data_IF_696527220807
#
_entry.id   IF_696527220807
#
_cell.length_a   1.000
_cell.length_b   1.000
_cell.length_c   1.000
_cell.angle_alpha   90.00
_cell.angle_beta   90.00
_cell.angle_gamma   90.00
#
_symmetry.space_group_name_H-M   'P 1'
#
loop_
_entity.id
_entity.type
_entity.pdbx_description
1 polymer ?
#
# COMPACT_ATOMS: atom_id res chain seq x y z
N UNK A 1 43.25 -24.89 -12.21
CA UNK A 1 42.00 -24.71 -12.39
C UNK A 1 41.59 -23.63 -11.64
N UNK A 2 41.51 -22.52 -12.03
CA UNK A 2 41.45 -21.59 -11.56
C UNK A 2 39.72 -21.41 -11.34
N UNK A 3 39.38 -21.26 -10.27
CA UNK A 3 37.95 -21.05 -10.04
C UNK A 3 37.21 -20.07 -10.66
N UNK A 4 36.29 -19.75 -11.23
CA UNK A 4 35.35 -18.11 -11.64
C UNK A 4 35.52 -17.38 -10.44
N UNK A 5 35.90 -16.26 -10.40
CA UNK A 5 36.31 -14.96 -9.29
C UNK A 5 34.55 -15.08 -9.58
N UNK A 6 33.71 -15.40 -8.51
CA UNK A 6 32.10 -14.97 -8.12
C UNK A 6 32.35 -13.66 -8.27
N UNK A 7 31.55 -12.58 -9.45
CA UNK A 7 31.72 -11.50 -9.26
C UNK A 7 30.39 -10.97 -8.50
N UNK A 8 30.64 -9.76 -7.50
CA UNK A 8 30.01 -9.49 -6.46
C UNK A 8 28.08 -9.45 -7.39
N UNK A 9 27.04 -9.98 -6.88
CA UNK A 9 25.56 -9.92 -7.21
C UNK A 9 25.83 -8.39 -7.04
N UNK A 10 25.56 -8.20 -8.00
CA UNK A 10 25.18 -6.75 -8.20
C UNK A 10 23.69 -6.21 -8.37
N UNK A 11 23.20 -6.85 -8.26
CA UNK A 11 21.24 -6.56 -7.88
C UNK A 11 21.07 -7.17 -6.97
N UNK A 12 20.40 -6.48 -5.66
CA UNK A 12 19.98 -7.25 -4.49
C UNK A 12 18.29 -8.09 -4.68
N UNK A 13 18.17 -8.53 -4.09
CA UNK A 13 17.38 -9.45 -3.99
C UNK A 13 16.28 -8.75 -4.55
N UNK A 14 14.64 -8.81 -4.91
CA UNK A 14 13.83 -7.93 -4.58
C UNK A 14 12.09 -8.44 -5.07
N UNK A 15 11.07 -7.66 -5.09
CA UNK A 15 10.34 -8.39 -5.59
C UNK A 15 9.59 -8.98 -4.87
N UNK A 16 9.80 -8.87 -3.36
CA UNK A 16 8.98 -9.87 -2.42
C UNK A 16 7.54 -9.14 -2.23
N UNK A 17 6.91 -8.14 -2.66
CA UNK A 17 6.12 -7.49 -2.46
C UNK A 17 4.69 -7.92 -1.45
N UNK A 18 4.85 -9.10 -2.07
CA UNK A 18 3.10 -10.21 -1.32
C UNK A 18 3.89 -10.31 0.08
N UNK A 19 4.83 -10.66 0.73
CA UNK A 19 5.12 -10.73 2.17
C UNK A 19 4.77 -8.80 2.80
N UNK A 20 4.60 -8.54 1.99
CA UNK A 20 4.81 -6.65 3.17
C UNK A 20 3.36 -7.12 3.32
N UNK A 21 2.98 -6.46 4.46
CA UNK A 21 2.02 -5.98 5.57
C UNK A 21 1.31 -4.13 4.55
N UNK A 22 1.62 -3.41 3.99
CA UNK A 22 1.37 -2.65 3.52
C UNK A 22 0.26 -3.58 2.11
N UNK A 23 1.45 -4.17 1.29
CA UNK A 23 0.31 -4.57 0.21
C UNK A 23 -0.52 -5.69 0.23
N UNK A 24 -0.40 -6.63 1.56
CA UNK A 24 -1.49 -7.23 1.96
C UNK A 24 -3.13 -6.34 2.43
N UNK A 25 -2.82 -4.88 3.56
CA UNK A 25 -3.43 -4.53 3.51
C UNK A 25 -3.96 -3.86 2.61
N UNK A 26 -3.50 -3.14 1.60
CA UNK A 26 -4.03 -2.52 -0.13
C UNK A 26 -4.42 -3.50 -0.58
N UNK A 27 -4.05 -4.54 -0.74
CA UNK A 27 -4.87 -6.00 -1.73
C UNK A 27 -6.34 -5.91 -1.05
N UNK A 28 -6.84 -6.05 0.58
CA UNK A 28 -7.86 -5.52 1.28
C UNK A 28 -8.86 -4.65 0.86
N UNK A 29 -8.03 -3.41 0.96
CA UNK A 29 -8.67 -2.22 0.56
C UNK A 29 -9.01 -2.06 -1.07
N UNK A 30 -8.31 -3.04 -1.70
CA UNK A 30 -8.99 -2.43 -3.19
C UNK A 30 -10.19 -3.26 -3.50
N UNK A 31 -10.28 -4.98 -2.53
CA UNK A 31 -11.72 -5.29 -2.77
C UNK A 31 -12.44 -5.14 -2.14
N UNK A 32 -12.31 -4.41 -1.09
CA UNK A 32 -13.05 -3.07 0.31
C UNK A 32 -13.69 -2.18 -0.91
N UNK A 33 -13.09 -1.60 -1.73
CA UNK A 33 -13.36 -0.05 -2.59
C UNK A 33 -13.83 -0.85 -3.53
N UNK A 34 -13.64 -1.67 -3.89
CA UNK A 34 -14.80 -2.24 -5.63
C UNK A 34 -15.75 -3.09 -5.07
N UNK A 35 -16.35 -3.90 -3.75
CA UNK A 35 -17.77 -4.12 -3.08
C UNK A 35 -18.37 -2.84 -3.26
N UNK A 36 -17.28 -1.76 -2.28
CA UNK A 36 -18.74 -0.82 -1.48
C UNK A 36 -18.78 -0.14 -2.98
N UNK A 37 -18.40 0.35 -4.14
CA UNK A 37 -18.67 1.37 -4.97
C UNK A 37 -19.69 0.35 -5.84
N UNK A 38 -19.54 -1.06 -6.38
CA UNK A 38 -20.79 -1.92 -6.79
C UNK A 38 -21.53 -1.87 -5.78
N UNK A 39 -21.76 -1.55 -4.26
CA UNK A 39 -23.09 -1.60 -4.00
C UNK A 39 -23.83 -0.14 -3.39
N UNK A 40 -23.11 0.83 -3.19
CA UNK A 40 -23.31 2.42 -2.93
C UNK A 40 -23.21 3.53 -4.21
N UNK A 41 -22.59 3.03 -5.33
CA UNK A 41 -22.57 4.13 -6.16
C UNK A 41 -22.85 3.76 -7.45
N UNK A 42 -23.22 4.31 -8.47
CA UNK A 42 -24.03 4.01 -9.36
C UNK A 42 -22.53 3.60 -10.53
N UNK A 43 -22.70 2.45 -11.00
CA UNK A 43 -21.67 2.37 -11.64
C UNK A 43 -20.91 2.52 -12.80
N UNK A 44 -21.87 3.68 -13.33
CA UNK A 44 -22.16 4.69 -14.48
C UNK A 44 -21.45 5.43 -14.17
N UNK A 45 -21.10 6.08 -13.11
CA UNK A 45 -20.24 7.37 -12.49
C UNK A 45 -18.89 7.47 -12.49
N UNK A 46 -18.78 8.24 -12.62
CA UNK A 46 -17.07 8.81 -12.64
C UNK A 46 -16.55 8.72 -11.68
N UNK A 47 -17.25 8.62 -10.71
CA UNK A 47 -16.86 8.47 -8.79
C UNK A 47 -16.38 6.85 -8.78
N UNK A 48 -17.53 5.94 -9.05
CA UNK A 48 -17.19 4.80 -8.75
C UNK A 48 -16.06 4.18 -9.80
N UNK A 49 -15.50 4.55 -11.11
CA UNK A 49 -14.06 4.47 -11.43
C UNK A 49 -12.99 5.15 -10.66
N UNK A 50 -13.21 6.39 -10.64
CA UNK A 50 -12.16 7.13 -9.27
C UNK A 50 -11.63 6.23 -8.38
N UNK A 51 -12.83 5.84 -7.38
CA UNK A 51 -12.55 5.34 -6.11
C UNK A 51 -11.64 3.88 -6.54
N UNK A 52 -11.93 2.61 -7.65
CA UNK A 52 -11.64 1.74 -7.77
C UNK A 52 -10.48 1.72 -8.33
N UNK A 53 -10.05 3.29 -9.20
CA UNK A 53 -8.65 3.08 -9.76
C UNK A 53 -8.09 3.45 -8.53
N UNK A 54 -8.18 4.65 -7.52
CA UNK A 54 -7.08 5.48 -6.60
C UNK A 54 -6.90 3.94 -5.31
N UNK A 55 -7.82 3.06 -4.73
CA UNK A 55 -7.68 1.55 -4.75
C UNK A 55 -6.52 0.68 -5.06
N UNK A 56 -7.04 0.76 -6.49
CA UNK A 56 -5.66 -0.17 -7.53
C UNK A 56 -4.27 0.03 -7.62
N UNK A 57 -4.52 1.59 -8.01
CA UNK A 57 -3.30 2.50 -7.77
C UNK A 57 -2.64 2.02 -6.60
N UNK A 58 -3.00 2.38 -5.43
CA UNK A 58 -2.72 2.29 -3.98
C UNK A 58 -1.37 0.86 -4.10
N UNK A 59 -2.70 -0.51 -4.68
CA UNK A 59 -1.72 -1.68 -4.49
C UNK A 59 -0.73 -2.03 -5.52
N UNK A 60 -1.00 -1.21 -6.75
CA UNK A 60 0.29 -1.57 -7.87
C UNK A 60 1.25 -0.67 -7.72
N UNK A 61 0.93 0.42 -6.87
CA UNK A 61 2.59 1.26 -6.98
C UNK A 61 3.48 0.55 -6.27
N UNK A 62 2.63 -0.40 -5.03
CA UNK A 62 3.37 -0.53 -3.93
C UNK A 62 4.11 -2.09 -4.72
N UNK A 63 3.62 -2.87 -5.45
CA UNK A 63 4.33 -3.89 -6.23
C UNK A 63 5.50 -3.48 -7.30
N UNK A 64 4.78 -2.51 -7.86
CA UNK A 64 6.10 -1.88 -8.96
C UNK A 64 7.13 -1.37 -8.14
N UNK A 65 7.15 -0.73 -7.14
CA UNK A 65 8.01 -0.13 -6.28
C UNK A 65 8.83 -1.46 -5.71
N UNK A 66 8.58 -2.38 -5.02
CA UNK A 66 9.35 -3.38 -4.91
C UNK A 66 10.12 -4.35 -6.13
N UNK A 67 9.56 -4.32 -6.76
CA UNK A 67 10.12 -4.82 -8.14
C UNK A 67 11.32 -3.72 -8.75
N UNK A 68 10.87 -2.66 -8.74
CA UNK A 68 12.07 -1.52 -8.97
C UNK A 68 13.20 -1.45 -8.21
N UNK A 69 13.15 -1.97 -6.55
CA UNK A 69 14.24 -1.87 -5.48
C UNK A 69 15.35 -2.46 -5.90
N UNK A 70 15.65 -3.40 -7.24
CA UNK A 70 16.86 -4.09 -6.88
C UNK A 70 17.35 -3.03 -8.00
N UNK A 71 16.73 -2.21 -8.65
CA UNK A 71 17.86 -1.23 -9.83
C UNK A 71 17.68 0.27 -9.54
N UNK A 72 16.54 0.73 -8.31
CA UNK A 72 16.70 2.03 -7.89
C UNK A 72 15.72 2.25 -6.60
N UNK A 73 16.86 2.60 -5.53
CA UNK A 73 16.04 2.85 -4.72
C UNK A 73 15.28 4.21 -4.48
N UNK A 74 15.39 5.01 -5.64
CA UNK A 74 15.26 6.24 -5.69
C UNK A 74 13.44 6.09 -6.69
N UNK A 75 13.65 5.10 -7.54
CA UNK A 75 12.02 4.74 -7.89
C UNK A 75 10.97 4.51 -6.99
N UNK A 76 11.81 3.33 -5.60
CA UNK A 76 10.85 2.62 -5.13
C UNK A 76 10.43 3.39 -4.05
N UNK A 77 11.10 4.17 -3.49
CA UNK A 77 10.41 5.46 -2.52
C UNK A 77 9.83 6.47 -3.29
N UNK A 78 10.01 6.97 -4.93
CA UNK A 78 8.78 7.41 -5.24
C UNK A 78 7.50 6.66 -5.87
N UNK A 79 7.24 5.32 -5.90
CA UNK A 79 6.56 4.63 -6.19
C UNK A 79 5.72 4.91 -4.61
N UNK A 80 6.37 4.19 -3.67
CA UNK A 80 6.06 3.96 -2.17
C UNK A 80 5.14 5.00 -1.81
N UNK A 81 5.68 6.69 -2.48
CA UNK A 81 5.10 7.90 -1.96
C UNK A 81 3.27 8.02 -2.95
N UNK A 82 3.64 7.38 -4.18
CA UNK A 82 2.28 7.40 -5.12
C UNK A 82 1.54 6.57 -4.30
N UNK A 83 1.72 5.58 -4.01
CA UNK A 83 0.95 4.44 -3.23
C UNK A 83 0.31 4.95 -2.13
N UNK A 84 0.82 5.67 -1.17
CA UNK A 84 0.32 6.56 0.17
C UNK A 84 0.02 7.49 -0.66
N UNK A 85 0.11 8.54 -1.52
CA UNK A 85 -1.40 10.03 -2.53
C UNK A 85 -2.63 8.89 -2.59
N UNK A 86 -2.66 7.98 -3.54
CA UNK A 86 -4.07 7.42 -3.68
C UNK A 86 -4.23 6.89 -2.79
N UNK A 87 -3.87 6.26 -1.66
CA UNK A 87 -4.71 6.09 -0.72
C UNK A 87 -5.14 7.26 -0.02
N UNK A 88 -4.77 8.57 0.01
CA UNK A 88 -5.12 9.99 0.54
C UNK A 88 -6.33 10.25 -0.39
N UNK A 89 -6.25 9.90 -1.48
CA UNK A 89 -7.40 10.33 -2.12
C UNK A 89 -8.53 9.60 -1.90
N UNK A 90 -8.31 8.33 -2.13
CA UNK A 90 -9.67 7.69 -2.37
C UNK A 90 -10.05 7.88 -0.30
N UNK A 91 -9.28 7.73 0.51
CA UNK A 91 -9.69 8.22 1.74
C UNK A 91 -10.68 9.64 1.93
N UNK A 92 -10.70 10.41 1.04
CA UNK A 92 -11.14 11.50 1.09
C UNK A 92 -12.29 11.35 0.39
N UNK A 93 -12.36 10.70 -0.86
CA UNK A 93 -13.77 9.98 -1.12
C UNK A 93 -15.12 9.07 -0.97
N UNK A 94 -14.40 8.45 0.52
CA UNK A 94 -15.32 7.62 1.30
C UNK A 94 -16.00 8.74 2.69
N UNK A 95 -14.68 9.92 3.07
CA UNK A 95 -15.42 10.75 3.67
C UNK A 95 -16.44 12.05 3.12
N UNK A 96 -16.37 11.86 1.80
CA UNK A 96 -17.29 12.65 0.80
C UNK A 96 -18.46 12.47 0.66
N UNK A 97 -18.21 10.55 0.39
CA UNK A 97 -19.68 10.23 0.55
C UNK A 97 -20.27 9.59 1.64
N UNK A 98 -19.75 9.75 2.89
CA UNK A 98 -20.39 10.44 4.28
C UNK A 98 -20.90 10.99 4.21
N UNK A 99 -20.16 12.48 3.95
CA UNK A 99 -20.94 14.08 3.83
C UNK A 99 -21.87 14.17 2.99
N UNK A 100 -21.65 13.68 2.21
CA UNK A 100 -23.01 14.12 0.82
C UNK A 100 -24.34 13.02 1.35
N UNK A 101 -24.18 11.84 1.71
CA UNK A 101 -25.36 11.24 1.97
C UNK A 101 -25.69 11.62 3.52
N UNK A 102 -25.22 12.17 4.17
CA UNK A 102 -25.10 12.92 5.94
C UNK A 102 -25.10 11.89 7.14
N UNK A 103 -24.03 10.63 6.58
CA UNK A 103 -23.80 9.74 7.49
C UNK A 103 -22.71 10.19 8.39
N UNK A 104 -22.85 9.90 9.64
CA UNK A 104 -21.57 9.74 10.43
C UNK A 104 -20.33 9.34 10.11
N UNK A 105 -19.37 10.24 10.26
CA UNK A 105 -17.55 9.75 10.52
C UNK A 105 -17.80 9.38 11.94
N UNK A 106 -17.23 8.44 11.69
CA UNK A 106 -16.64 7.77 12.88
C UNK A 106 -15.36 8.26 13.54
N UNK A 107 -15.50 8.64 14.96
CA UNK A 107 -14.07 9.15 15.98
C UNK A 107 -13.27 7.75 15.78
N UNK A 108 -11.85 8.06 16.22
CA UNK A 108 -11.06 7.34 16.45
C UNK A 108 -11.46 6.31 17.79
N UNK A 109 -12.52 7.13 18.59
CA UNK A 109 -13.01 6.07 19.63
C UNK A 109 -14.54 5.68 19.64
N UNK A 110 -14.82 5.68 18.38
CA UNK A 110 -16.06 4.87 18.21
C UNK A 110 -15.91 3.34 18.52
N UNK A 111 -17.04 3.11 19.01
CA UNK A 111 -17.51 1.33 19.25
C UNK A 111 -16.60 0.53 18.51
N UNK A 112 -17.70 0.90 17.05
CA UNK A 112 -17.56 -0.17 15.98
C UNK A 112 -15.86 0.08 15.34
N UNK A 113 -15.14 1.31 15.66
CA UNK A 113 -13.93 1.91 14.80
C UNK A 113 -12.80 0.43 15.31
N UNK A 114 -12.91 0.49 17.10
CA UNK A 114 -12.43 0.26 17.43
C UNK A 114 -11.92 -1.66 17.42
N UNK A 115 -13.44 -2.25 17.17
CA UNK A 115 -13.55 -3.39 16.15
C UNK A 115 -13.24 -3.69 15.38
N UNK A 116 -13.41 -2.90 14.68
CA UNK A 116 -12.73 -3.07 12.84
C UNK A 116 -11.44 -3.18 13.13
N UNK A 117 -10.48 -1.71 13.50
CA UNK A 117 -9.24 -1.93 13.48
C UNK A 117 -8.56 -2.70 14.31
N UNK A 118 -9.02 -3.52 15.39
CA UNK A 118 -8.75 -4.68 16.00
C UNK A 118 -8.49 -6.29 15.08
N UNK A 119 -9.02 -6.06 14.04
CA UNK A 119 -9.04 -7.01 13.17
C UNK A 119 -8.00 -6.94 12.31
N UNK A 120 -7.09 -5.82 12.26
CA UNK A 120 -5.61 -6.03 11.54
C UNK A 120 -5.01 -6.75 12.39
N UNK A 121 -4.51 -6.85 13.49
CA UNK A 121 -3.72 -7.75 14.54
C UNK A 121 -4.11 -9.31 14.02
N UNK A 122 -5.31 -9.91 13.37
CA UNK A 122 -5.59 -11.22 13.20
C UNK A 122 -3.97 -11.74 12.16
N UNK A 123 -3.64 -12.83 12.47
CA UNK A 123 -3.00 -13.45 12.59
C UNK A 123 -2.83 -13.97 10.45
N UNK A 124 -4.18 -14.16 10.28
CA UNK A 124 -4.63 -15.09 8.72
C UNK A 124 -5.48 -13.55 8.14
N UNK A 125 -5.42 -12.64 8.32
CA UNK A 125 -6.31 -11.16 8.02
C UNK A 125 -6.28 -11.80 6.37
N UNK A 126 -7.85 -11.27 6.21
CA UNK A 126 -7.80 -11.65 4.37
C UNK A 126 -8.62 -10.73 4.28
N UNK A 127 -9.48 -10.28 2.97
CA UNK A 127 -10.78 -9.67 2.99
C UNK A 127 -11.97 -10.20 3.97
N UNK A 128 -11.87 -12.00 3.95
CA UNK A 128 -13.04 -12.26 4.44
C UNK A 128 -12.93 -11.77 5.91
N UNK A 129 -12.31 -11.59 6.73
CA UNK A 129 -12.11 -10.70 8.18
C UNK A 129 -13.11 -9.82 8.23
N UNK A 130 -13.06 -8.73 6.87
CA UNK A 130 -14.11 -7.28 7.36
C UNK A 130 -15.35 -7.98 6.35
N UNK A 131 -15.94 -9.12 5.50
CA UNK A 131 -16.78 -9.44 4.84
C UNK A 131 -17.97 -9.18 5.55
N UNK A 132 -18.34 -8.77 6.97
CA UNK A 132 -19.74 -8.80 7.62
C UNK A 132 -19.69 -7.06 7.30
N UNK A 133 -18.40 -6.25 7.34
CA UNK A 133 -18.63 -4.79 7.73
C UNK A 133 -18.58 -4.19 5.90
N UNK A 134 -18.21 -5.10 5.38
CA UNK A 134 -18.15 -4.48 4.03
C UNK A 134 -19.02 -4.86 3.14
N UNK A 135 -19.84 -5.98 2.98
CA UNK A 135 -21.03 -6.84 2.20
C UNK A 135 -22.47 -6.88 2.88
N UNK A 136 -22.12 -7.06 4.09
CA UNK A 136 -23.52 -7.49 5.15
C UNK A 136 -24.06 -6.08 5.65
N UNK A 137 -23.46 -5.01 5.97
CA UNK A 137 -23.90 -3.96 6.73
C UNK A 137 -24.53 -2.80 5.60
N UNK A 138 -24.85 -1.60 6.27
CA UNK A 138 -25.74 -0.23 5.30
C UNK A 138 -24.25 0.33 5.16
N UNK A 139 -24.73 1.51 4.21
CA UNK A 139 -23.41 2.24 3.70
C UNK A 139 -22.58 2.79 4.80
N UNK A 140 -22.84 3.15 5.75
CA UNK A 140 -22.25 4.08 6.75
C UNK A 140 -21.57 2.99 7.22
N UNK A 141 -21.76 1.91 8.24
CA UNK A 141 -20.90 0.97 8.40
C UNK A 141 -19.73 0.98 7.56
N UNK A 142 -20.18 0.23 5.98
CA UNK A 142 -18.82 -0.16 5.25
C UNK A 142 -17.99 0.98 4.97
N UNK A 143 -18.52 2.48 4.31
CA UNK A 143 -17.61 3.12 4.29
C UNK A 143 -16.30 3.52 5.27
N UNK A 144 -16.78 3.63 6.82
CA UNK A 144 -16.46 3.50 7.92
C UNK A 144 -15.51 2.21 7.76
N UNK A 145 -15.79 1.44 7.87
CA UNK A 145 -14.76 0.12 7.88
C UNK A 145 -13.56 0.65 6.89
N UNK A 146 -14.27 1.05 5.62
CA UNK A 146 -12.76 0.88 4.68
C UNK A 146 -12.29 1.97 4.55
N UNK A 147 -12.48 3.55 5.64
CA UNK A 147 -11.32 4.53 6.38
C UNK A 147 -10.84 3.75 6.84
N UNK A 148 -10.98 2.47 8.12
CA UNK A 148 -10.32 2.23 8.96
C UNK A 148 -9.22 1.17 8.34
N UNK A 149 -9.75 0.32 7.04
CA UNK A 149 -8.25 -0.21 6.73
C UNK A 149 -7.66 1.05 5.78
N UNK A 150 -7.81 1.87 5.50
CA UNK A 150 -7.55 3.17 4.64
C UNK A 150 -5.96 4.13 5.64
N UNK A 151 -6.55 4.21 6.65
CA UNK A 151 -5.74 4.25 7.93
C UNK A 151 -4.94 3.53 8.04
N UNK A 152 -5.04 2.25 8.41
CA UNK A 152 -4.01 1.18 8.46
C UNK A 152 -2.89 0.87 7.68
N UNK A 153 -3.31 0.97 6.31
CA UNK A 153 -2.49 0.48 5.44
C UNK A 153 -1.99 1.97 5.35
N UNK A 154 -2.15 3.43 5.33
CA UNK A 154 -1.58 4.49 5.53
C UNK A 154 -0.79 4.23 6.31
N UNK A 155 -0.33 4.00 7.17
CA UNK A 155 0.29 3.82 8.23
C UNK A 155 1.50 2.85 8.51
N UNK A 156 1.02 1.98 7.89
CA UNK A 156 2.01 0.80 7.38
C UNK A 156 2.44 1.08 6.15
N UNK A 157 1.86 1.91 5.06
CA UNK A 157 2.96 3.07 4.09
C UNK A 157 3.65 4.36 4.67
N UNK A 158 3.47 4.74 5.67
CA UNK A 158 4.93 5.90 6.12
C UNK A 158 5.80 5.41 7.32
N UNK A 159 5.48 3.89 7.70
CA UNK A 159 6.96 3.06 7.96
C UNK A 159 7.34 3.02 6.99
N UNK A 160 7.27 1.88 5.73
CA UNK A 160 7.58 1.69 5.23
C UNK A 160 8.88 2.51 4.17
N UNK A 161 8.40 3.49 4.05
CA UNK A 161 8.96 5.16 3.63
C UNK A 161 9.54 5.56 4.39
N UNK A 162 9.86 5.57 5.74
CA UNK A 162 10.92 5.85 6.51
C UNK A 162 11.71 5.02 6.98
N UNK A 163 11.55 3.23 6.60
CA UNK A 163 12.34 2.45 6.57
C UNK A 163 13.32 2.26 5.67
N UNK A 164 13.02 2.29 4.13
CA UNK A 164 13.63 2.65 2.89
C UNK A 164 14.41 4.37 3.23
N UNK A 165 14.09 5.06 3.51
CA UNK A 165 14.64 6.62 3.69
C UNK A 165 15.89 5.99 4.33
N UNK A 166 15.64 5.47 5.54
CA UNK A 166 17.00 5.10 6.90
C UNK A 166 17.75 4.14 5.86
N UNK A 167 17.69 3.12 5.20
CA UNK A 167 17.98 2.60 4.18
C UNK A 167 19.01 2.83 3.26
N UNK A 168 18.32 4.45 2.70
CA UNK A 168 18.71 4.53 0.97
C UNK A 168 20.26 5.64 2.23
N UNK A 169 19.98 6.04 3.00
CA UNK A 169 20.64 7.11 3.79
C UNK A 169 22.15 6.20 4.11
N UNK A 170 21.66 5.11 4.70
CA UNK A 170 22.98 3.96 5.10
C UNK A 170 23.72 3.24 4.26
N UNK A 171 23.02 3.19 2.93
CA UNK A 171 24.28 2.40 1.90
C UNK A 171 23.77 2.77 0.25
N UNK A 172 23.84 4.36 0.47
CA UNK A 172 23.67 4.88 -1.07
C UNK A 172 22.62 4.29 -2.05
N UNK A 173 22.76 4.98 -3.00
CA UNK A 173 21.97 4.17 -4.10
C UNK A 173 22.63 3.60 -5.13
N UNK A 174 21.74 2.86 -5.91
CA UNK A 174 22.18 1.59 -6.96
C UNK A 174 23.44 1.91 -7.69
N UNK A 175 23.49 2.95 -8.16
CA UNK A 175 24.18 3.36 -9.32
C UNK A 175 25.87 4.23 -8.96
N UNK A 176 25.88 4.66 -7.15
CA UNK A 176 26.50 4.40 -6.20
C UNK A 176 27.32 3.18 -5.95
N UNK A 177 26.51 1.95 -5.69
CA UNK A 177 26.98 0.80 -5.71
C UNK A 177 27.62 0.43 -7.05
N UNK A 178 27.28 0.51 -8.23
CA UNK A 178 27.68 0.31 -9.79
C UNK A 178 28.96 1.13 -10.05
N UNK A 179 29.20 2.39 -9.15
CA UNK A 179 30.31 3.27 -9.48
C UNK A 179 31.46 2.47 -8.98
N UNK A 180 31.45 2.06 -7.83
CA UNK A 180 32.30 1.48 -6.76
C UNK A 180 32.88 0.25 -7.05
N UNK A 181 31.71 -0.29 -7.36
CA UNK A 181 32.38 -2.46 -7.69
C UNK A 181 33.19 -1.90 -9.30
N UNK A 182 32.90 -1.31 -10.18
CA UNK A 182 33.47 -0.94 -11.59
C UNK A 182 34.74 0.00 -11.02
N UNK A 183 35.11 0.95 -10.31
CA UNK A 183 36.28 1.17 -10.16
C UNK A 183 37.07 0.26 -9.27
N UNK A 184 36.77 -1.02 -8.53
CA UNK A 184 37.37 -1.65 -7.85
C UNK A 184 37.90 -2.73 -8.49
N UNK A 185 36.94 -2.94 -9.87
CA UNK A 185 37.37 -4.10 -11.22
C UNK A 185 38.92 -3.44 -11.72
N UNK A 186 38.64 -2.16 -12.21
CA UNK A 186 39.79 -1.55 -12.69
C UNK A 186 41.13 -1.82 -12.18
N UNK A 187 40.95 -1.61 -10.67
CA UNK A 187 42.17 -1.56 -10.23
C UNK A 187 42.65 -3.08 -9.92
N UNK A 188 42.49 -4.25 -9.87
CA UNK A 188 42.69 -5.38 -9.87
C UNK A 188 43.49 -5.86 -11.44
#
# INVERSE_FOLDING_TARGET
MTTPKDFPQLIPPHGGYRDLQSYQMAEIVFDATAVFCDRFIDRRSRTHDQMVQAARSGKQNIAEGSMASGTSKKTELKLIGVARASLEELLVDFQDYLRQQKLPLWSKDHAKAKEVRKLAYASDRSYSTYKTYLEASPPEVAANAAICLIHQTNYLLDQQLRALEKEFLKEGGFTEKLYRARTQARKK
#
